data_IF_709402248529
#
_entry.id   IF_709402248529
#
_cell.length_a   1.000
_cell.length_b   1.000
_cell.length_c   1.000
_cell.angle_alpha   90.00
_cell.angle_beta   90.00
_cell.angle_gamma   90.00
#
_symmetry.space_group_name_H-M   'P 1'
#
loop_
_entity.id
_entity.type
_entity.pdbx_description
1 polymer ?
#
# COMPACT_ATOMS: atom_id res chain seq x y z
N UNK A 1 8.38 6.07 -17.18
CA UNK A 1 8.42 5.19 -18.24
C UNK A 1 9.81 4.80 -18.16
N UNK A 2 11.17 5.16 -18.62
CA UNK A 2 12.72 4.87 -18.80
C UNK A 2 12.69 4.04 -17.44
N UNK A 3 12.83 4.62 -16.33
CA UNK A 3 12.74 3.78 -15.40
C UNK A 3 12.20 2.13 -15.00
N UNK A 4 10.93 2.13 -15.57
CA UNK A 4 10.40 1.02 -15.15
C UNK A 4 10.56 -0.22 -16.78
N UNK A 5 11.32 0.20 -17.58
CA UNK A 5 11.46 -0.44 -18.86
C UNK A 5 13.59 -0.95 -18.58
N UNK A 6 14.21 -0.50 -17.61
CA UNK A 6 15.30 -0.58 -16.96
C UNK A 6 15.34 -1.59 -15.79
N UNK A 7 14.41 -1.26 -15.28
CA UNK A 7 13.76 -2.75 -14.16
C UNK A 7 13.34 -3.83 -14.47
N UNK A 8 12.84 -3.95 -15.72
CA UNK A 8 12.26 -4.86 -16.37
C UNK A 8 12.57 -5.45 -17.56
N UNK A 9 14.18 -5.10 -17.72
CA UNK A 9 15.03 -5.28 -19.36
C UNK A 9 14.61 -5.39 -20.27
N UNK A 10 13.96 -4.68 -20.03
CA UNK A 10 12.88 -3.83 -21.74
C UNK A 10 13.73 -3.34 -22.84
N UNK A 11 14.14 -3.83 -23.86
CA UNK A 11 14.88 -2.83 -25.23
C UNK A 11 14.09 -2.06 -25.40
N UNK A 12 14.60 -0.65 -25.36
CA UNK A 12 14.50 0.31 -26.43
C UNK A 12 13.95 0.32 -28.33
N UNK A 13 14.55 -1.03 -28.54
CA UNK A 13 13.85 -1.44 -30.05
C UNK A 13 13.11 -2.36 -29.30
N UNK A 14 12.14 -2.70 -28.53
CA UNK A 14 10.93 -3.21 -28.15
C UNK A 14 10.07 -1.89 -28.34
N UNK A 15 9.12 -2.39 -29.43
CA UNK A 15 7.85 -0.97 -29.49
C UNK A 15 6.46 -1.57 -28.34
N UNK A 16 7.34 -1.66 -27.53
CA UNK A 16 6.12 -1.97 -26.23
C UNK A 16 5.30 -0.98 -25.72
N UNK A 17 4.24 -0.78 -25.94
CA UNK A 17 2.99 0.31 -25.22
C UNK A 17 3.87 0.49 -24.26
N UNK A 18 3.36 2.34 -23.37
CA UNK A 18 3.23 2.81 -22.31
C UNK A 18 2.39 1.57 -21.26
N UNK A 19 1.07 1.16 -22.31
CA UNK A 19 -0.08 0.48 -21.10
C UNK A 19 0.59 -1.07 -20.79
N UNK A 20 1.68 -1.81 -21.70
CA UNK A 20 1.85 -2.91 -21.27
C UNK A 20 2.78 -2.93 -20.25
N UNK A 21 3.84 -2.04 -20.58
CA UNK A 21 4.29 -1.89 -18.99
C UNK A 21 3.80 -1.20 -17.67
N UNK A 22 2.89 -0.84 -17.95
CA UNK A 22 1.76 -0.53 -16.37
C UNK A 22 1.49 -2.02 -16.11
N UNK A 23 1.15 -2.43 -17.25
CA UNK A 23 0.30 -3.94 -17.01
C UNK A 23 1.09 -4.92 -16.04
N UNK A 24 2.22 -5.18 -16.68
CA UNK A 24 3.57 -5.94 -16.22
C UNK A 24 3.99 -5.47 -15.27
N UNK A 25 3.84 -4.55 -14.62
CA UNK A 25 4.76 -3.93 -13.42
C UNK A 25 3.57 -4.18 -12.33
N UNK A 26 2.37 -3.89 -12.83
CA UNK A 26 1.03 -4.06 -11.81
C UNK A 26 0.67 -5.44 -11.50
N UNK A 27 1.14 -6.24 -12.51
CA UNK A 27 1.48 -7.91 -12.53
C UNK A 27 2.29 -8.29 -11.49
N UNK A 28 3.92 -7.35 -11.67
CA UNK A 28 4.83 -8.15 -10.75
C UNK A 28 4.59 -7.13 -9.31
N UNK A 29 4.10 -5.99 -8.78
CA UNK A 29 3.82 -5.28 -7.89
C UNK A 29 2.84 -6.02 -7.35
N UNK A 30 1.63 -6.69 -8.26
CA UNK A 30 0.64 -7.44 -6.97
C UNK A 30 0.92 -8.74 -6.36
N UNK A 31 1.90 -9.30 -7.25
CA UNK A 31 2.84 -10.43 -6.01
C UNK A 31 3.57 -9.99 -5.16
N UNK A 32 3.67 -8.92 -5.12
CA UNK A 32 5.06 -8.30 -3.76
C UNK A 32 3.59 -7.72 -2.95
N UNK A 33 2.39 -7.62 -2.75
CA UNK A 33 1.30 -7.48 -2.41
C UNK A 33 1.52 -8.09 -0.96
N UNK A 34 1.47 -9.61 -0.99
CA UNK A 34 1.36 -10.42 -0.40
C UNK A 34 3.11 -9.92 0.93
N UNK A 35 4.40 -9.10 0.07
CA UNK A 35 5.16 -8.75 1.41
C UNK A 35 5.38 -7.77 2.19
N UNK A 36 4.38 -7.06 1.38
CA UNK A 36 3.69 -6.29 2.42
C UNK A 36 2.96 -6.82 3.60
N UNK A 37 2.02 -7.60 3.40
CA UNK A 37 1.31 -8.00 4.27
C UNK A 37 1.91 -8.99 4.99
N UNK A 38 2.88 -9.33 4.90
CA UNK A 38 3.76 -10.50 5.55
C UNK A 38 4.57 -9.33 6.52
N UNK A 39 5.27 -8.27 5.49
CA UNK A 39 6.06 -6.95 6.83
C UNK A 39 4.78 -6.75 7.88
N UNK A 40 4.07 -6.34 7.48
CA UNK A 40 3.21 -5.96 8.25
C UNK A 40 2.76 -6.41 9.46
N UNK A 41 2.37 -7.77 8.96
CA UNK A 41 1.91 -9.09 9.47
C UNK A 41 3.15 -9.40 11.00
N UNK A 42 4.59 -9.61 10.63
CA UNK A 42 5.42 -9.58 11.56
C UNK A 42 6.18 -8.81 12.32
N UNK A 43 5.88 -7.24 11.42
CA UNK A 43 5.97 -6.18 12.92
C UNK A 43 4.89 -6.11 14.09
N UNK A 44 3.69 -6.65 13.17
CA UNK A 44 2.40 -6.10 14.39
C UNK A 44 2.95 -7.19 15.63
N UNK A 45 2.96 -8.46 14.86
CA UNK A 45 3.13 -9.38 15.87
C UNK A 45 4.44 -9.51 16.74
N UNK A 46 5.50 -8.74 16.29
CA UNK A 46 6.70 -8.71 17.25
C UNK A 46 6.11 -7.29 18.08
N UNK A 47 5.54 -6.50 17.80
CA UNK A 47 4.76 -5.16 18.95
C UNK A 47 4.16 -5.57 19.85
N UNK A 48 3.25 -6.79 19.45
CA UNK A 48 2.39 -7.30 20.51
C UNK A 48 3.01 -8.25 21.71
N UNK A 49 4.10 -9.07 21.13
CA UNK A 49 5.12 -9.68 21.76
C UNK A 49 6.32 -8.98 22.47
N UNK A 50 6.56 -7.90 22.40
CA UNK A 50 7.37 -6.66 22.90
C UNK A 50 6.81 -6.29 24.10
N UNK A 51 5.23 -5.84 23.85
CA UNK A 51 4.34 -5.09 24.59
C UNK A 51 4.06 -6.07 25.62
N UNK A 52 3.96 -7.20 25.88
CA UNK A 52 3.85 -8.40 26.47
C UNK A 52 4.72 -8.93 27.54
N UNK A 53 6.27 -8.48 26.63
CA UNK A 53 6.88 -9.04 27.70
C UNK A 53 7.73 -7.94 28.59
N UNK A 54 8.40 -8.04 29.71
CA UNK A 54 9.20 -7.15 30.64
C UNK A 54 10.26 -6.61 30.50
N UNK A 55 11.45 -6.61 29.22
CA UNK A 55 12.58 -6.76 29.07
C UNK A 55 12.91 -5.27 28.45
N UNK A 56 13.95 -4.90 28.20
CA UNK A 56 14.56 -3.68 28.15
C UNK A 56 13.79 -3.34 25.90
N UNK A 57 13.68 -4.28 25.38
CA UNK A 57 13.14 -4.01 23.84
C UNK A 57 11.79 -3.17 24.63
N UNK A 58 10.61 -3.46 25.06
CA UNK A 58 9.72 -2.67 25.74
C UNK A 58 9.86 -1.17 26.12
N UNK A 59 10.64 -1.38 27.22
CA UNK A 59 11.29 0.20 27.14
C UNK A 59 12.19 1.47 26.54
N UNK A 60 12.65 0.56 25.34
CA UNK A 60 13.12 1.38 24.07
C UNK A 60 11.72 1.54 23.45
N UNK A 61 11.28 0.55 22.68
CA UNK A 61 10.19 0.08 22.26
C UNK A 61 9.21 1.48 22.37
N UNK A 62 8.71 1.62 23.70
CA UNK A 62 7.76 3.21 24.33
C UNK A 62 8.72 4.47 24.90
N UNK A 63 10.50 4.63 24.58
CA UNK A 63 10.52 5.92 24.86
C UNK A 63 10.72 6.42 23.58
N UNK A 64 10.03 7.01 24.04
CA UNK A 64 10.37 8.24 23.42
C UNK A 64 11.48 9.38 23.34
N UNK A 65 12.07 9.11 22.56
CA UNK A 65 13.66 9.78 22.55
C UNK A 65 13.02 11.04 22.12
N UNK A 66 13.45 12.30 23.19
CA UNK A 66 12.74 13.83 22.91
C UNK A 66 14.06 14.23 22.09
N UNK A 67 13.90 14.60 20.86
CA UNK A 67 14.80 15.34 19.91
C UNK A 67 14.33 15.12 19.02
N UNK A 68 14.11 16.73 17.87
CA UNK A 68 13.85 16.24 16.62
C UNK A 68 15.45 15.68 15.89
N UNK A 69 14.52 15.18 14.66
CA UNK A 69 15.58 14.02 13.73
C UNK A 69 15.99 15.02 13.22
N UNK A 70 17.13 15.40 12.18
CA UNK A 70 17.55 15.81 11.07
C UNK A 70 16.96 15.52 9.87
N UNK A 71 16.42 16.61 9.32
CA UNK A 71 15.48 17.52 8.23
C UNK A 71 15.68 16.20 7.06
N UNK A 72 16.87 15.52 7.02
CA UNK A 72 17.22 14.91 5.61
C UNK A 72 16.98 13.54 5.29
N UNK A 73 16.28 12.88 6.26
CA UNK A 73 16.06 11.55 6.96
C UNK A 73 14.77 11.07 6.51
N UNK A 74 14.38 9.67 6.21
CA UNK A 74 13.31 8.99 6.41
C UNK A 74 12.58 9.59 7.50
N UNK A 75 11.36 10.23 7.58
CA UNK A 75 10.06 10.88 8.95
C UNK A 75 9.73 9.72 9.44
N UNK A 76 9.02 8.86 8.88
CA UNK A 76 8.26 7.95 9.51
C UNK A 76 8.88 7.02 10.83
N UNK A 77 8.55 7.12 12.07
CA UNK A 77 8.78 6.26 12.73
C UNK A 77 8.75 4.74 12.83
N UNK A 78 8.99 4.36 13.34
CA UNK A 78 8.18 2.29 13.49
C UNK A 78 7.03 2.46 14.29
N UNK A 79 6.92 3.36 14.91
CA UNK A 79 5.42 3.44 15.94
C UNK A 79 4.60 4.24 15.13
N UNK A 80 5.25 5.09 13.74
CA UNK A 80 3.92 5.83 12.60
C UNK A 80 3.44 4.74 11.68
N UNK A 81 4.47 3.72 11.64
CA UNK A 81 3.84 2.35 10.67
C UNK A 81 2.98 1.83 11.73
N UNK A 82 3.00 1.31 12.69
CA UNK A 82 2.21 0.84 14.11
C UNK A 82 0.32 1.74 13.58
N UNK A 83 0.47 2.97 13.84
CA UNK A 83 -0.50 4.18 14.04
C UNK A 83 -1.29 3.98 12.68
N UNK A 84 -0.50 3.78 11.61
CA UNK A 84 -0.91 3.75 9.99
C UNK A 84 -1.84 2.69 9.63
N UNK A 85 -1.26 1.36 10.28
CA UNK A 85 -1.72 0.21 9.65
C UNK A 85 -2.91 -0.46 10.79
N UNK A 86 -2.82 0.26 12.33
CA UNK A 86 -3.73 -0.08 13.11
C UNK A 86 -5.11 0.78 13.22
N UNK A 87 -4.75 2.04 12.43
CA UNK A 87 -5.53 3.16 12.46
C UNK A 87 -5.92 3.83 13.75
N UNK A 88 -4.99 3.33 14.88
CA UNK A 88 -5.26 3.72 16.01
C UNK A 88 -4.03 4.61 16.62
N UNK A 89 -4.63 5.01 18.27
CA UNK A 89 -3.80 5.75 18.88
C UNK A 89 -2.64 4.62 19.45
N UNK A 90 -1.67 5.27 20.05
CA UNK A 90 -0.12 4.57 20.71
C UNK A 90 -0.94 3.92 21.56
N UNK A 91 -1.40 4.91 22.85
CA UNK A 91 -2.12 4.06 23.75
C UNK A 91 -2.90 2.83 23.77
N UNK A 92 -3.80 3.27 23.23
CA UNK A 92 -5.12 2.18 22.61
C UNK A 92 -4.66 1.19 22.17
N UNK A 93 -3.68 1.11 21.49
CA UNK A 93 -2.72 0.10 20.78
C UNK A 93 -1.51 -0.94 21.51
N UNK A 94 -1.44 -0.02 22.65
CA UNK A 94 -0.82 -0.83 23.76
C UNK A 94 -1.64 -1.34 25.29
N UNK A 95 -3.23 -1.02 25.18
CA UNK A 95 -3.86 -1.67 26.26
C UNK A 95 -4.49 -2.79 24.99
N UNK A 96 -4.40 -2.86 23.57
CA UNK A 96 -4.91 -4.13 22.77
C UNK A 96 -4.56 -5.26 22.95
N UNK A 97 -2.65 -4.44 22.78
CA UNK A 97 -1.66 -5.48 22.82
C UNK A 97 -1.07 -6.28 23.94
N UNK A 98 -1.91 -6.13 25.08
CA UNK A 98 -1.93 -6.82 26.63
C UNK A 98 -3.13 -7.78 26.38
N UNK A 99 -3.97 -7.57 25.28
CA UNK A 99 -5.35 -8.99 25.28
C UNK A 99 -4.99 -9.63 24.06
N UNK A 100 -4.15 -10.79 24.07
CA UNK A 100 -4.22 -11.55 23.39
C UNK A 100 -4.81 -11.76 22.06
N UNK A 101 -6.01 -11.72 22.32
CA UNK A 101 -7.37 -12.60 21.49
C UNK A 101 -7.48 -11.20 20.72
N UNK A 102 -7.80 -10.11 20.78
CA UNK A 102 -7.80 -9.00 20.50
C UNK A 102 -7.00 -8.61 19.40
N UNK A 103 -5.79 -8.79 20.26
CA UNK A 103 -4.09 -8.67 19.44
C UNK A 103 -3.86 -9.39 18.20
N UNK A 104 -4.26 -10.65 18.07
CA UNK A 104 -4.41 -11.50 17.10
C UNK A 104 -5.31 -10.95 15.98
N UNK A 105 -6.09 -10.69 16.21
CA UNK A 105 -7.90 -10.17 15.61
C UNK A 105 -7.63 -8.65 15.15
N UNK A 106 -6.80 -7.65 15.70
CA UNK A 106 -6.43 -6.70 15.10
C UNK A 106 -5.16 -6.87 14.30
N UNK A 107 -3.74 -7.81 14.61
CA UNK A 107 -3.10 -8.15 13.37
C UNK A 107 -3.72 -8.82 12.13
N UNK A 108 -4.67 -9.53 12.31
CA UNK A 108 -4.97 -10.17 11.33
C UNK A 108 -5.81 -9.24 10.20
N UNK A 109 -6.48 -8.19 11.05
CA UNK A 109 -6.97 -7.13 10.35
C UNK A 109 -6.68 -6.10 9.37
N UNK A 110 -5.04 -5.87 10.49
CA UNK A 110 -4.59 -4.60 9.86
C UNK A 110 -3.56 -5.04 8.73
N UNK A 111 -3.21 -6.03 9.03
CA UNK A 111 -2.13 -7.11 7.60
C UNK A 111 -2.62 -7.24 6.12
N UNK A 112 -4.24 -7.60 6.20
CA UNK A 112 -4.83 -7.74 5.22
C UNK A 112 -5.41 -6.26 4.17
N UNK A 113 -5.26 -6.52 2.89
CA UNK A 113 -5.47 -5.59 2.30
C UNK A 113 -6.60 -5.02 2.43
N UNK A 114 -6.77 -3.98 2.10
CA UNK A 114 -7.96 -3.22 1.82
C UNK A 114 -8.05 -2.97 0.82
N UNK A 115 -9.32 -4.20 0.16
CA UNK A 115 -9.75 -3.49 -1.43
C UNK A 115 -10.04 -1.90 -1.79
N UNK A 116 -8.80 -1.34 -2.19
CA UNK A 116 -9.20 -0.18 -3.20
C UNK A 116 -10.80 -0.79 -3.87
N UNK A 117 -11.57 -0.14 -3.22
CA UNK A 117 -12.76 0.08 -3.71
C UNK A 117 -12.32 0.50 -5.21
N UNK A 118 -12.89 0.16 -6.26
CA UNK A 118 -12.82 0.03 -7.81
C UNK A 118 -13.36 1.96 -7.88
N UNK A 119 -12.55 2.22 -7.80
CA UNK A 119 -12.71 3.75 -8.79
C UNK A 119 -12.30 3.54 -9.88
N UNK A 120 -13.90 3.30 -10.55
CA UNK A 120 -14.33 3.04 -11.79
C UNK A 120 -13.35 3.93 -12.62
N UNK A 121 -12.29 3.18 -13.51
CA UNK A 121 -11.55 4.29 -14.41
C UNK A 121 -12.38 4.57 -14.81
N UNK A 122 -12.62 6.03 -15.18
CA UNK A 122 -13.59 6.79 -16.24
C UNK A 122 -12.48 6.47 -17.63
N UNK A 123 -13.23 5.30 -18.43
CA UNK A 123 -12.60 5.32 -19.65
C UNK A 123 -12.36 6.24 -20.38
N UNK A 124 -11.00 6.59 -20.71
CA UNK A 124 -10.57 7.64 -21.52
C UNK A 124 -11.43 7.16 -22.80
N UNK A 125 -12.15 8.69 -23.08
CA UNK A 125 -13.16 8.92 -24.17
C UNK A 125 -12.43 8.50 -25.77
N UNK A 126 -12.57 7.18 -25.90
CA UNK A 126 -12.75 6.76 -27.16
C UNK A 126 -12.70 7.85 -28.09
N UNK A 127 -11.78 8.13 -28.37
CA UNK A 127 -11.89 9.33 -29.55
C UNK A 127 -12.45 9.15 -31.27
N UNK A 128 -13.05 9.95 -31.35
CA UNK A 128 -14.27 9.34 -32.36
C UNK A 128 -13.89 9.41 -33.54
N UNK A 129 -14.02 8.04 -34.04
CA UNK A 129 -13.05 7.13 -35.04
C UNK A 129 -13.45 8.04 -36.36
N UNK A 130 -12.52 9.34 -37.12
CA UNK A 130 -13.01 10.15 -38.24
C UNK A 130 -13.89 10.00 -39.44
N UNK A 131 -13.71 8.21 -39.26
CA UNK A 131 -14.12 7.41 -41.21
C UNK A 131 -15.48 6.65 -40.86
N UNK A 132 -16.57 7.57 -39.60
CA UNK A 132 -17.48 6.77 -39.45
C UNK A 132 -18.76 7.94 -39.82
N UNK A 133 -19.03 7.66 -41.49
CA UNK A 133 -20.02 8.41 -41.48
C UNK A 133 -21.40 8.69 -40.41
N UNK A 134 -22.10 9.61 -40.39
CA UNK A 134 -22.94 10.17 -39.34
C UNK A 134 -24.26 9.57 -40.05
N UNK A 135 -25.22 9.06 -38.91
CA UNK A 135 -26.66 8.46 -39.21
C UNK A 135 -27.24 9.06 -39.39
N UNK A 136 -27.96 9.85 -40.70
CA UNK A 136 -29.15 10.24 -41.47
C UNK A 136 -30.25 10.02 -40.40
N UNK A 137 -30.70 11.20 -39.62
CA UNK A 137 -32.23 11.30 -38.86
C UNK A 137 -32.76 10.88 -40.02
N UNK A 138 -33.84 9.84 -39.20
CA UNK A 138 -35.50 10.56 -40.12
C UNK A 138 -36.47 11.00 -39.68
N UNK A 139 -37.25 12.25 -40.53
CA UNK A 139 -37.58 12.95 -40.39
C UNK A 139 -38.96 12.31 -40.03
N UNK A 140 -39.54 13.10 -38.74
CA UNK A 140 -41.08 13.10 -38.15
C UNK A 140 -41.71 14.15 -39.08
N UNK A 141 -42.81 13.18 -40.02
CA UNK A 141 -43.96 13.67 -40.13
C UNK A 141 -44.99 14.21 -39.03
#
# INVERSE_FOLDING_TARGET
MRCYHTILGISYLSHTSNDQVRTTIHQHIGLYDDLLTIVKERKLRWYGHVTGSDGLAKTVLQGTVEGRRRREGQRKKWSDNIKEWTKKTFVVTQALAHDRDRWRDLVHNSSRRHKKGTRRRRPYLTRPDPTRPNPTQPNLT
#
